data_IF_261353790369
#
_entry.id   IF_261353790369
#
_cell.length_a   1.000
_cell.length_b   1.000
_cell.length_c   1.000
_cell.angle_alpha   90.00
_cell.angle_beta   90.00
_cell.angle_gamma   90.00
#
_symmetry.space_group_name_H-M   'P 1'
#
loop_
_entity.id
_entity.type
_entity.pdbx_description
1 polymer ?
#
# COMPACT_ATOMS: atom_id res chain seq x y z
N UNK A 1 -5.71 1.43 -12.57
CA UNK A 1 -5.83 2.02 -11.64
C UNK A 1 -5.32 3.25 -11.59
N UNK A 2 -5.78 4.68 -10.63
CA UNK A 2 -5.27 5.99 -10.29
C UNK A 2 -5.17 5.90 -8.92
N UNK A 3 -3.64 5.17 -8.32
CA UNK A 3 -3.32 4.90 -6.72
C UNK A 3 -3.74 5.96 -6.46
N UNK A 4 -3.71 7.60 -6.95
CA UNK A 4 -3.20 8.56 -6.94
C UNK A 4 -4.88 9.23 -6.14
N UNK A 5 -5.50 8.75 -6.07
CA UNK A 5 -7.14 8.98 -6.03
C UNK A 5 -7.21 8.60 -4.62
N UNK A 6 -6.17 8.00 -4.16
CA UNK A 6 -6.60 6.70 -2.61
C UNK A 6 -5.84 7.12 -1.87
N UNK A 7 -4.32 7.01 -1.71
CA UNK A 7 -3.26 7.77 -1.03
C UNK A 7 -3.24 9.08 -1.26
N UNK A 8 -2.81 9.34 0.30
CA UNK A 8 -2.42 10.77 0.39
C UNK A 8 -0.92 10.84 1.10
N UNK A 9 0.14 11.65 1.21
CA UNK A 9 1.13 11.84 1.92
C UNK A 9 1.62 13.30 1.97
N UNK A 10 0.92 13.24 3.08
CA UNK A 10 0.90 14.48 4.12
C UNK A 10 1.48 14.69 5.23
N UNK A 11 2.47 15.73 5.45
CA UNK A 11 3.83 15.98 6.98
C UNK A 11 2.03 15.70 8.28
N UNK A 12 1.36 16.41 8.21
CA UNK A 12 0.28 16.30 9.23
C UNK A 12 -0.81 15.12 9.56
N UNK A 13 -0.99 14.29 8.49
CA UNK A 13 -1.28 12.85 8.55
C UNK A 13 -0.27 11.78 8.68
N UNK A 14 -0.04 10.91 9.55
CA UNK A 14 0.37 9.49 9.57
C UNK A 14 2.12 9.99 9.57
N UNK A 15 2.60 11.22 10.14
CA UNK A 15 3.65 11.73 9.97
C UNK A 15 4.76 11.93 8.78
N UNK A 16 3.74 11.81 7.65
CA UNK A 16 4.66 12.27 6.31
C UNK A 16 4.40 10.84 5.59
N UNK A 17 4.20 9.43 5.52
CA UNK A 17 3.98 8.59 5.51
C UNK A 17 2.57 7.92 4.71
N UNK A 18 2.78 7.43 3.63
CA UNK A 18 1.61 7.35 2.73
C UNK A 18 0.78 6.68 3.33
N UNK A 19 -0.38 7.24 3.08
CA UNK A 19 -1.89 6.50 3.99
C UNK A 19 -3.29 6.55 2.95
N UNK A 20 -3.71 5.62 3.42
CA UNK A 20 -5.41 5.68 2.47
C UNK A 20 -6.06 7.09 2.98
N UNK A 21 -6.28 7.81 2.09
CA UNK A 21 -7.34 9.24 2.13
C UNK A 21 -8.19 8.82 3.03
N UNK A 22 -8.54 9.66 3.64
CA UNK A 22 -9.49 10.12 4.71
C UNK A 22 -9.23 8.93 5.91
N UNK A 23 -8.24 8.21 5.76
CA UNK A 23 -8.05 7.65 7.22
C UNK A 23 -6.88 7.73 7.41
N UNK A 24 -6.35 7.28 8.54
CA UNK A 24 -5.05 7.00 9.65
C UNK A 24 -4.28 6.06 9.10
N UNK A 25 -4.73 5.08 8.38
CA UNK A 25 -4.38 3.73 8.09
C UNK A 25 -2.83 3.95 6.88
N UNK A 26 -1.93 3.37 7.25
CA UNK A 26 -0.72 3.73 6.28
C UNK A 26 -0.39 2.55 5.37
N UNK A 27 0.15 2.54 4.31
CA UNK A 27 0.04 1.82 2.85
C UNK A 27 0.86 0.78 3.35
N UNK A 28 1.91 1.05 4.34
CA UNK A 28 2.70 0.05 4.83
C UNK A 28 1.61 -1.29 5.66
N UNK A 29 0.97 -0.45 6.61
CA UNK A 29 0.00 -1.69 7.10
C UNK A 29 -0.94 -2.69 6.04
N UNK A 30 -1.34 -2.04 5.30
CA UNK A 30 -2.12 -3.03 4.33
C UNK A 30 -0.98 -3.91 3.50
N UNK A 31 0.31 -3.19 3.30
CA UNK A 31 0.80 -4.38 2.58
C UNK A 31 1.62 -4.87 3.72
N UNK A 32 2.00 -4.76 4.75
CA UNK A 32 2.51 -5.85 5.92
C UNK A 32 1.21 -6.93 6.09
N UNK A 33 -0.12 -6.49 6.19
CA UNK A 33 -1.12 -7.80 5.82
C UNK A 33 -1.22 -8.39 4.75
N UNK A 34 -0.94 -8.21 4.45
CA UNK A 34 -0.75 -9.20 2.74
C UNK A 34 -0.05 -9.88 2.34
N UNK A 35 1.38 -9.22 3.11
CA UNK A 35 2.45 -10.01 3.21
C UNK A 35 2.56 -11.63 4.29
N UNK A 36 1.73 -11.35 5.14
CA UNK A 36 1.63 -12.06 6.15
C UNK A 36 0.67 -13.13 5.52
N UNK A 37 0.08 -13.01 4.77
CA UNK A 37 -1.02 -14.00 4.21
C UNK A 37 -2.66 -13.92 4.16
N UNK A 38 -3.07 -12.37 4.99
CA UNK A 38 -4.27 -11.50 5.28
C UNK A 38 -4.44 -11.95 3.51
N UNK A 39 -6.07 -12.20 3.13
CA UNK A 39 -6.56 -12.24 1.73
C UNK A 39 -7.53 -10.17 2.09
N UNK A 40 -7.62 -9.69 0.96
CA UNK A 40 -8.23 -8.35 0.30
C UNK A 40 -9.46 -8.90 1.86
N UNK A 41 -10.46 -9.34 1.43
CA UNK A 41 -11.73 -10.06 2.16
C UNK A 41 -11.43 -9.31 3.68
N UNK A 42 -10.11 -10.28 4.74
CA UNK A 42 -9.55 -10.59 6.00
C UNK A 42 -9.37 -8.67 6.21
N UNK A 43 -8.77 -7.84 5.45
CA UNK A 43 -7.88 -7.07 5.79
C UNK A 43 -9.44 -5.99 5.89
N UNK A 44 -10.28 -5.39 4.74
CA UNK A 44 -11.31 -5.18 4.45
C UNK A 44 -12.20 -5.42 6.11
N UNK A 45 -12.47 -6.69 6.61
CA UNK A 45 -13.35 -6.89 7.96
C UNK A 45 -12.29 -6.33 9.45
N UNK A 46 -11.04 -6.85 8.99
CA UNK A 46 -10.36 -6.43 10.31
C UNK A 46 -10.53 -4.12 10.30
N UNK A 47 -10.34 -3.68 9.08
CA UNK A 47 -10.38 -2.38 9.11
C UNK A 47 -11.48 -1.75 8.14
N UNK A 48 -12.62 -1.80 8.60
CA UNK A 48 -13.83 -1.23 7.96
C UNK A 48 -14.19 0.36 7.49
N UNK A 49 -12.89 0.45 7.63
CA UNK A 49 -12.76 1.74 6.90
C UNK A 49 -12.08 1.95 5.52
N UNK A 50 -11.68 0.75 5.64
CA UNK A 50 -10.79 0.50 3.84
C UNK A 50 -12.27 -0.14 3.26
N UNK A 51 -12.13 -0.30 1.48
CA UNK A 51 -12.71 -1.10 0.68
C UNK A 51 -11.40 -1.77 -0.20
N UNK A 52 -11.86 -2.65 -0.95
CA UNK A 52 -10.86 -2.98 -1.89
C UNK A 52 -10.53 -2.50 -2.86
N UNK A 53 -10.84 -1.35 -3.58
CA UNK A 53 -10.27 -0.07 -4.39
C UNK A 53 -8.68 -0.14 -3.53
N UNK A 54 -9.12 0.28 -2.01
CA UNK A 54 -8.14 0.96 -0.95
C UNK A 54 -6.95 0.16 -0.92
N UNK A 55 -7.30 -0.84 -0.76
CA UNK A 55 -6.05 -2.31 -1.05
C UNK A 55 -5.22 -2.45 -2.40
N UNK A 56 -6.17 -2.60 -3.74
CA UNK A 56 -5.31 -2.47 -4.55
C UNK A 56 -4.62 -0.48 -4.87
N UNK A 57 -5.24 -0.02 -4.54
CA UNK A 57 -4.33 1.17 -4.67
C UNK A 57 -3.10 1.49 -3.95
N UNK A 58 -3.06 0.61 -2.63
CA UNK A 58 -1.99 0.62 -2.02
C UNK A 58 -1.16 -0.63 -2.55
N UNK A 59 -1.18 -1.15 -3.30
CA UNK A 59 -0.91 -2.23 -3.96
C UNK A 59 -0.19 -1.58 -5.22
N UNK A 60 -1.02 -0.84 -6.07
CA UNK A 60 -0.43 -0.22 -7.22
C UNK A 60 0.93 0.62 -6.77
N UNK A 61 0.81 1.54 -5.85
CA UNK A 61 1.54 2.41 -5.22
C UNK A 61 2.78 1.57 -5.26
N UNK A 62 2.61 0.59 -4.04
CA UNK A 62 4.20 -0.30 -4.38
C UNK A 62 4.37 -0.62 -5.50
N UNK A 63 3.82 -0.93 -6.25
CA UNK A 63 4.57 -1.68 -7.37
C UNK A 63 5.20 -0.62 -8.59
N UNK A 64 3.99 0.97 -8.54
CA UNK A 64 5.31 1.99 -9.01
C UNK A 64 6.53 2.32 -8.15
N UNK A 65 6.56 2.37 -6.77
CA UNK A 65 8.06 2.60 -5.99
C UNK A 65 8.90 1.58 -6.52
N UNK A 66 8.50 0.16 -6.91
CA UNK A 66 8.89 -0.83 -7.09
C UNK A 66 9.99 -0.43 -8.56
N UNK A 67 9.37 -0.03 -9.45
CA UNK A 67 9.48 0.28 -11.07
C UNK A 67 10.49 1.37 -10.96
N UNK A 68 10.38 2.36 -9.88
CA UNK A 68 11.24 3.85 -9.78
C UNK A 68 12.86 3.19 -9.38
N UNK A 69 12.80 1.86 -8.59
CA UNK A 69 13.63 1.77 -7.91
C UNK A 69 14.57 0.56 -8.83
N UNK A 70 15.34 1.10 -10.05
CA UNK A 70 16.15 -0.08 -10.30
C UNK A 70 17.46 0.28 -9.57
N UNK A 71 17.03 -1.18 -9.14
CA UNK A 71 18.11 -1.63 -8.04
C UNK A 71 18.46 -3.02 -9.08
N UNK A 72 20.12 -2.46 -9.72
CA UNK A 72 21.04 -3.73 -10.19
C UNK A 72 21.16 -4.35 -9.36
N UNK A 73 19.81 -5.39 -9.44
CA UNK A 73 20.63 -6.74 -8.53
C UNK A 73 21.49 -7.70 -8.96
N UNK A 74 22.44 -8.20 -8.44
CA UNK A 74 22.88 -9.21 -8.93
C UNK A 74 22.14 -10.72 -9.65
N UNK A 75 22.41 -10.92 -10.50
CA UNK A 75 22.04 -12.05 -11.20
C UNK A 75 21.94 -13.21 -10.42
N UNK A 76 20.83 -13.76 -9.74
CA UNK A 76 20.55 -14.83 -8.83
C UNK A 76 20.59 -16.10 -9.77
N UNK A 77 21.59 -17.25 -9.41
CA UNK A 77 21.27 -18.35 -10.08
C UNK A 77 19.64 -18.83 -10.00
N UNK A 78 19.39 -19.45 -11.33
CA UNK A 78 17.80 -19.25 -10.30
C UNK A 78 17.58 -20.60 -10.08
#
# INVERSE_FOLDING_TARGET
>A
MRWQEYITVDAAVCHGRACIKGTRITVSVVLDNLAAGLTPDEIVHSYPSLDHEAIRAAIAYAAELGRERVVAMPSFPA
#
